data_IF_643912262808
#
_entry.id   IF_643912262808
#
_cell.length_a   1.000
_cell.length_b   1.000
_cell.length_c   1.000
_cell.angle_alpha   90.00
_cell.angle_beta   90.00
_cell.angle_gamma   90.00
#
_symmetry.space_group_name_H-M   'P 1'
#
loop_
_entity.id
_entity.type
_entity.pdbx_description
1 polymer ?
#
# COMPACT_ATOMS: atom_id res chain seq x y z
N UNK A 1 59.43 33.38 -0.68
CA UNK A 1 59.57 32.01 -0.54
C UNK A 1 57.95 31.39 -0.91
N UNK A 2 58.07 30.69 -1.53
CA UNK A 2 56.76 29.45 -2.04
C UNK A 2 55.87 30.06 -2.72
N UNK A 3 55.63 29.51 -4.31
CA UNK A 3 54.02 29.74 -4.66
C UNK A 3 53.16 28.75 -3.80
N UNK A 4 51.90 28.74 -4.12
CA UNK A 4 51.44 27.40 -4.36
C UNK A 4 49.84 28.20 -4.92
N UNK A 5 49.26 28.17 -6.25
CA UNK A 5 48.48 27.04 -6.14
C UNK A 5 46.49 27.39 -5.68
N UNK A 6 45.64 27.66 -7.13
CA UNK A 6 44.54 27.25 -7.09
C UNK A 6 44.62 25.73 -7.54
N UNK A 7 43.97 25.01 -7.50
CA UNK A 7 42.39 24.95 -7.42
C UNK A 7 41.58 23.17 -6.47
N UNK A 8 40.78 23.22 -5.79
CA UNK A 8 39.83 22.07 -5.36
C UNK A 8 38.70 21.96 -5.04
N UNK A 9 37.51 21.66 -5.20
CA UNK A 9 36.20 21.70 -4.79
C UNK A 9 35.22 22.25 -4.19
N UNK A 10 34.46 22.78 -5.45
CA UNK A 10 33.60 21.97 -6.15
C UNK A 10 33.13 20.50 -5.99
N UNK A 11 33.09 20.33 -4.43
CA UNK A 11 32.83 19.10 -4.47
C UNK A 11 31.56 19.02 -2.67
N UNK A 12 31.39 20.25 -2.47
CA UNK A 12 30.56 20.11 -0.88
C UNK A 12 29.17 21.19 -0.76
N UNK A 13 28.48 21.48 -2.08
CA UNK A 13 27.46 22.34 -2.06
C UNK A 13 26.56 21.74 -2.45
N UNK A 14 26.73 20.34 -2.77
CA UNK A 14 25.50 20.02 -3.52
C UNK A 14 24.47 18.75 -2.44
N UNK A 15 24.10 19.38 -1.43
CA UNK A 15 23.15 18.83 -0.36
C UNK A 15 22.80 19.72 0.70
N UNK A 16 22.38 20.47 -0.29
CA UNK A 16 21.27 21.50 0.95
C UNK A 16 20.41 21.68 -0.47
N UNK A 17 19.25 20.83 -0.30
CA UNK A 17 18.07 20.88 -1.21
C UNK A 17 17.67 21.91 -0.34
N UNK A 18 17.22 22.90 -1.60
CA UNK A 18 16.53 23.59 -1.61
C UNK A 18 14.94 23.55 -1.19
N UNK A 19 14.79 24.03 -0.27
CA UNK A 19 13.72 24.16 1.04
C UNK A 19 12.62 25.88 0.10
N UNK A 20 12.04 25.90 -0.46
CA UNK A 20 10.67 26.75 -0.49
C UNK A 20 10.97 27.34 -2.22
N UNK A 21 9.85 26.88 -3.04
CA UNK A 21 9.87 28.04 -4.29
C UNK A 21 8.85 27.30 -5.36
N UNK A 22 8.07 26.59 -5.58
CA UNK A 22 7.09 27.11 -6.20
C UNK A 22 5.62 26.38 -6.91
N UNK A 23 4.51 26.46 -6.10
CA UNK A 23 3.37 25.71 -6.45
C UNK A 23 2.77 27.20 -6.88
N UNK A 24 2.78 27.48 -8.08
CA UNK A 24 1.82 28.55 -8.96
C UNK A 24 1.87 28.51 -10.18
N UNK A 25 2.21 27.12 -10.90
CA UNK A 25 1.80 27.29 -12.52
C UNK A 25 1.06 25.47 -12.53
N UNK A 26 -0.19 25.81 -13.16
CA UNK A 26 -0.84 25.04 -13.47
C UNK A 26 -2.52 25.21 -13.76
N UNK A 27 -2.87 26.40 -13.07
CA UNK A 27 -4.57 26.78 -13.50
C UNK A 27 -4.23 27.74 -14.68
N UNK A 28 -4.42 27.09 -15.89
CA UNK A 28 -4.33 27.84 -17.15
C UNK A 28 -5.03 26.87 -18.63
N UNK A 29 -6.35 27.48 -19.08
CA UNK A 29 -7.01 27.32 -20.40
C UNK A 29 -7.93 26.32 -19.94
N UNK A 30 -9.22 27.03 -19.54
CA UNK A 30 -10.70 26.34 -19.33
C UNK A 30 -11.15 27.46 -20.25
N UNK A 31 -11.19 27.64 -21.57
CA UNK A 31 -11.84 28.24 -22.89
C UNK A 31 -11.18 27.62 -24.44
N UNK A 32 -11.85 26.47 -24.74
CA UNK A 32 -12.05 26.20 -25.82
C UNK A 32 -13.29 25.39 -26.96
N UNK A 33 -13.65 26.13 -27.56
CA UNK A 33 -15.13 25.84 -27.96
C UNK A 33 -15.31 24.63 -29.20
N UNK A 34 -16.10 23.48 -29.21
CA UNK A 34 -16.73 23.04 -29.93
C UNK A 34 -15.93 22.55 -31.38
N UNK A 35 -16.59 21.67 -31.93
CA UNK A 35 -16.89 20.91 -33.21
C UNK A 35 -16.90 19.32 -33.14
N UNK A 36 -18.25 18.58 -33.34
CA UNK A 36 -18.98 17.44 -33.97
C UNK A 36 -18.01 16.35 -34.28
N UNK A 37 -18.12 15.52 -33.37
CA UNK A 37 -17.62 14.03 -33.66
C UNK A 37 -18.08 12.53 -33.15
N UNK A 38 -19.22 12.32 -33.50
CA UNK A 38 -19.33 10.86 -33.48
C UNK A 38 -19.54 9.97 -31.63
N UNK A 39 -21.00 9.77 -32.03
CA UNK A 39 -21.81 8.60 -31.13
C UNK A 39 -20.81 7.46 -31.85
N UNK A 40 -19.13 7.36 -30.82
CA UNK A 40 -19.15 5.84 -30.58
C UNK A 40 -19.47 5.39 -29.37
N UNK A 41 -20.54 4.38 -29.24
CA UNK A 41 -21.01 3.65 -28.22
C UNK A 41 -19.79 2.90 -27.82
N UNK A 42 -19.10 2.80 -27.24
CA UNK A 42 -18.02 1.92 -26.32
C UNK A 42 -18.50 0.76 -26.51
N UNK A 43 -18.49 0.15 -27.69
CA UNK A 43 -18.92 -1.20 -27.16
C UNK A 43 -18.08 -2.27 -26.32
N UNK A 44 -19.24 -2.66 -25.60
CA UNK A 44 -18.76 -3.35 -24.55
C UNK A 44 -17.69 -4.15 -24.80
N UNK A 45 -16.23 -4.31 -24.48
CA UNK A 45 -15.00 -5.05 -24.19
C UNK A 45 -15.74 -5.97 -23.71
N UNK A 46 -15.75 -7.71 -24.62
CA UNK A 46 -15.26 -9.01 -24.02
C UNK A 46 -15.08 -8.68 -22.50
N UNK A 47 -15.94 -10.27 -21.99
CA UNK A 47 -15.95 -10.25 -20.38
C UNK A 47 -13.72 -10.30 -20.21
N UNK A 48 -14.03 -9.52 -19.02
CA UNK A 48 -12.40 -9.50 -18.44
C UNK A 48 -12.55 -10.86 -18.52
N UNK A 49 -11.61 -11.59 -19.45
CA UNK A 49 -11.03 -12.56 -18.52
C UNK A 49 -10.89 -11.95 -17.33
N UNK A 50 -11.04 -12.68 -16.16
CA UNK A 50 -10.84 -12.29 -14.62
C UNK A 50 -9.42 -13.08 -14.52
N UNK A 51 -8.29 -12.27 -15.00
CA UNK A 51 -6.89 -13.07 -15.17
C UNK A 51 -6.74 -13.59 -13.75
N UNK A 52 -7.30 -15.16 -13.59
CA UNK A 52 -6.86 -16.30 -13.05
C UNK A 52 -5.93 -15.30 -11.45
N UNK A 53 -6.65 -15.56 -10.71
CA UNK A 53 -6.25 -14.35 -9.21
C UNK A 53 -4.93 -15.11 -8.98
N UNK A 54 -4.07 -13.89 -8.76
CA UNK A 54 -2.80 -14.85 -8.23
C UNK A 54 -3.04 -15.16 -6.74
N UNK A 55 -3.67 -16.16 -6.78
CA UNK A 55 -3.77 -17.17 -5.32
C UNK A 55 -2.80 -17.28 -4.62
N UNK A 56 -2.24 -16.09 -4.48
CA UNK A 56 -0.84 -16.73 -3.40
C UNK A 56 -0.85 -17.24 -2.07
N UNK A 57 0.01 -17.61 -0.85
CA UNK A 57 -0.42 -18.09 0.37
C UNK A 57 -1.22 -16.85 1.00
N UNK A 58 -0.81 -15.88 1.12
CA UNK A 58 -1.35 -14.56 1.83
C UNK A 58 -2.79 -14.16 1.10
N UNK A 59 -3.18 -14.87 0.00
CA UNK A 59 -4.70 -14.32 -0.46
C UNK A 59 -5.58 -15.70 -0.08
N UNK A 60 -5.20 -16.72 -0.21
CA UNK A 60 -5.73 -17.61 0.38
C UNK A 60 -5.96 -17.86 2.26
N UNK A 61 -4.88 -17.33 2.83
CA UNK A 61 -4.99 -17.03 4.17
C UNK A 61 -5.90 -16.16 4.39
N UNK A 62 -6.06 -14.86 3.61
CA UNK A 62 -6.86 -13.91 3.61
C UNK A 62 -8.47 -14.50 3.55
N UNK A 63 -8.69 -15.08 2.18
CA UNK A 63 -10.24 -15.66 2.42
C UNK A 63 -10.67 -16.08 3.14
N UNK A 64 -9.89 -17.36 3.97
CA UNK A 64 -9.99 -18.48 4.42
C UNK A 64 -10.23 -17.81 6.29
N UNK A 65 -9.58 -16.95 6.03
CA UNK A 65 -10.37 -16.50 7.79
C UNK A 65 -10.88 -15.14 8.05
N UNK A 66 -11.07 -14.42 7.10
CA UNK A 66 -12.18 -13.29 6.84
C UNK A 66 -11.32 -11.88 6.84
N UNK A 67 -10.23 -11.75 6.62
CA UNK A 67 -9.25 -11.20 7.14
C UNK A 67 -9.41 -9.59 6.14
N UNK A 68 -9.06 -8.67 6.85
CA UNK A 68 -9.37 -7.17 6.46
C UNK A 68 -7.68 -6.67 6.52
N UNK A 69 -7.10 -5.49 5.99
CA UNK A 69 -6.06 -4.53 6.04
C UNK A 69 -6.27 -3.61 6.69
N UNK A 70 -7.44 -3.08 6.32
CA UNK A 70 -7.70 -2.03 7.17
C UNK A 70 -8.37 -1.80 8.85
N UNK A 71 -8.19 -2.88 9.03
CA UNK A 71 -9.59 -3.42 10.16
C UNK A 71 -11.19 -3.75 10.00
N UNK A 72 -11.79 -3.79 10.91
CA UNK A 72 -13.29 -3.49 11.32
C UNK A 72 -13.47 -2.55 11.86
N UNK A 73 -15.40 -2.32 11.72
CA UNK A 73 -15.92 -1.50 13.08
C UNK A 73 -15.81 -1.78 14.20
N UNK A 74 -15.83 -1.11 15.07
CA UNK A 74 -15.76 -0.34 16.55
C UNK A 74 -16.06 -2.00 17.44
N UNK A 75 -17.68 -2.37 16.66
CA UNK A 75 -18.14 -3.38 17.10
C UNK A 75 -18.16 -5.17 17.15
N UNK A 76 -17.12 -4.93 16.36
CA UNK A 76 -16.02 -6.37 15.70
C UNK A 76 -14.99 -6.41 16.14
N UNK A 77 -14.97 -7.76 16.72
CA UNK A 77 -13.55 -8.33 17.64
C UNK A 77 -13.29 -9.25 16.79
N UNK A 78 -12.23 -8.96 16.34
CA UNK A 78 -11.36 -9.64 15.45
C UNK A 78 -11.25 -11.28 16.40
N UNK A 79 -10.52 -12.13 16.11
CA UNK A 79 -9.88 -13.44 17.31
C UNK A 79 -9.05 -13.60 16.65
N UNK A 80 -8.08 -13.03 15.21
CA UNK A 80 -7.02 -13.79 14.79
C UNK A 80 -6.43 -12.47 14.01
N UNK A 81 -5.19 -12.30 13.59
CA UNK A 81 -4.53 -11.86 13.24
C UNK A 81 -3.16 -12.19 11.79
N UNK A 82 -2.91 -12.01 10.90
CA UNK A 82 -1.81 -11.87 10.10
C UNK A 82 -0.70 -11.42 10.48
N UNK A 83 0.78 -11.94 10.43
CA UNK A 83 1.77 -11.40 10.71
C UNK A 83 2.95 -11.46 9.79
N UNK A 84 3.46 -10.53 9.33
CA UNK A 84 5.03 -11.21 8.56
C UNK A 84 5.93 -11.36 10.14
N UNK A 85 6.90 -12.01 9.73
CA UNK A 85 8.00 -11.97 10.59
C UNK A 85 9.10 -11.22 9.85
N UNK A 86 9.95 -11.07 11.20
CA UNK A 86 11.37 -10.88 10.44
C UNK A 86 12.24 -11.40 9.43
N UNK A 87 12.09 -12.57 9.43
CA UNK A 87 12.55 -13.63 7.95
C UNK A 87 11.29 -13.63 7.13
N UNK A 88 11.01 -12.75 7.25
CA UNK A 88 9.55 -12.27 5.64
C UNK A 88 8.57 -13.42 5.59
N UNK A 89 8.34 -14.45 6.54
CA UNK A 89 7.63 -15.16 6.72
C UNK A 89 5.93 -14.80 7.32
N UNK A 90 4.78 -15.74 6.29
CA UNK A 90 3.56 -14.90 6.87
C UNK A 90 2.69 -16.25 7.71
N UNK A 91 2.19 -15.75 8.77
CA UNK A 91 1.95 -16.52 9.97
C UNK A 91 0.29 -15.79 10.53
N UNK A 92 -0.37 -16.42 10.66
CA UNK A 92 -1.65 -16.60 11.29
C UNK A 92 -1.59 -16.96 12.20
N UNK A 93 -1.50 -15.95 13.34
CA UNK A 93 -1.78 -15.51 14.78
C UNK A 93 -3.12 -15.40 15.63
N UNK A 94 -2.88 -15.78 17.27
CA UNK A 94 -3.78 -15.07 17.90
C UNK A 94 -3.99 -13.27 17.86
N UNK A 95 -5.01 -12.96 17.83
CA UNK A 95 -5.17 -11.28 17.71
C UNK A 95 -4.32 -10.62 19.10
N UNK A 96 -4.25 -11.09 19.90
CA UNK A 96 -3.18 -10.49 20.84
C UNK A 96 -1.63 -10.48 20.37
N UNK A 97 -1.65 -11.71 19.97
CA UNK A 97 -0.24 -11.67 19.46
C UNK A 97 -0.27 -10.72 18.56
N UNK A 98 -0.67 -10.68 17.56
CA UNK A 98 -1.00 -9.59 16.30
C UNK A 98 -0.67 -8.27 17.06
N UNK A 99 -1.39 -7.82 18.26
CA UNK A 99 -1.69 -6.93 18.76
C UNK A 99 0.20 -6.66 19.36
N UNK A 100 0.48 -7.34 20.36
CA UNK A 100 2.17 -7.29 20.43
C UNK A 100 3.01 -7.36 19.27
N UNK A 101 2.97 -7.44 18.13
CA UNK A 101 3.37 -6.88 16.95
C UNK A 101 3.52 -5.56 16.40
N UNK A 102 1.97 -5.51 16.66
CA UNK A 102 1.58 -4.02 15.88
C UNK A 102 2.05 -2.89 17.21
N UNK A 103 2.25 -3.42 18.61
CA UNK A 103 2.49 -2.27 19.72
C UNK A 103 3.86 -2.38 19.42
N UNK A 104 4.52 -3.03 19.33
CA UNK A 104 6.33 -3.33 18.96
C UNK A 104 7.15 -3.91 20.51
N UNK A 105 6.11 -4.90 20.73
CA UNK A 105 6.44 -5.90 21.66
C UNK A 105 7.03 -6.74 21.16
N UNK A 106 6.59 -7.43 19.74
CA UNK A 106 7.22 -8.69 18.92
C UNK A 106 8.06 -7.65 17.99
N UNK A 107 9.02 -8.55 17.43
CA UNK A 107 9.95 -7.87 15.86
C UNK A 107 8.59 -8.36 14.81
N UNK A 108 8.42 -7.73 13.80
CA UNK A 108 7.55 -8.30 13.14
C UNK A 108 6.61 -6.91 11.99
N UNK A 109 5.54 -7.26 11.17
CA UNK A 109 4.78 -6.62 10.96
C UNK A 109 3.51 -6.58 11.14
N UNK A 110 2.13 -6.48 11.52
CA UNK A 110 1.05 -6.72 11.91
C UNK A 110 0.54 -6.27 10.09
N UNK A 111 0.46 -7.29 9.44
CA UNK A 111 -0.73 -7.38 7.86
C UNK A 111 -1.98 -7.26 7.92
N UNK A 112 -2.78 -8.26 8.53
CA UNK A 112 -4.15 -7.78 8.72
C UNK A 112 -4.88 -8.25 9.85
N UNK A 113 -5.73 -8.10 10.15
CA UNK A 113 -6.75 -8.69 11.32
C UNK A 113 -7.99 -9.25 10.76
N UNK A 114 -8.48 -10.64 11.39
CA UNK A 114 -9.28 -11.19 10.93
C UNK A 114 -10.11 -11.93 11.82
N UNK A 115 -11.34 -12.79 10.91
CA UNK A 115 -12.49 -12.92 12.08
C UNK A 115 -12.40 -14.49 12.28
N UNK A 116 -11.19 -14.73 11.99
CA UNK A 116 -11.50 -16.43 11.61
C UNK A 116 -12.08 -17.21 11.01
N UNK A 117 -11.82 -18.41 10.30
CA UNK A 117 -12.54 -18.61 9.62
C UNK A 117 -14.23 -19.44 10.06
N UNK A 118 -15.20 -19.65 9.51
CA UNK A 118 -16.76 -19.28 9.35
C UNK A 118 -16.94 -20.50 10.34
N UNK A 119 -17.73 -20.31 11.16
CA UNK A 119 -18.27 -21.46 11.94
C UNK A 119 -18.89 -22.12 11.31
N UNK A 120 -19.00 -23.51 10.86
CA UNK A 120 -20.00 -24.48 10.57
C UNK A 120 -21.33 -24.35 11.12
N UNK A 121 -21.66 -24.69 10.15
CA UNK A 121 -23.65 -23.52 10.51
C UNK A 121 -24.05 -25.14 11.18
N UNK A 122 -24.77 -24.83 12.44
CA UNK A 122 -25.10 -25.98 13.26
C UNK A 122 -26.27 -26.40 12.38
N UNK A 123 -26.34 -27.31 12.11
CA UNK A 123 -28.09 -28.50 11.50
C UNK A 123 -28.52 -29.10 12.54
#
# INVERSE_FOLDING_TARGET
MSDAAAPTAWLRVAVHSVRTATTVAGLTLLVGFGALGVVTEPAPTTPAERIGMSSGPLDDMMQANRCSFTGFDRDVIPSKAIVRTPEGDTELVSFDRGWDVFSGKIAGELVAVCLGPEAPAAR
#
